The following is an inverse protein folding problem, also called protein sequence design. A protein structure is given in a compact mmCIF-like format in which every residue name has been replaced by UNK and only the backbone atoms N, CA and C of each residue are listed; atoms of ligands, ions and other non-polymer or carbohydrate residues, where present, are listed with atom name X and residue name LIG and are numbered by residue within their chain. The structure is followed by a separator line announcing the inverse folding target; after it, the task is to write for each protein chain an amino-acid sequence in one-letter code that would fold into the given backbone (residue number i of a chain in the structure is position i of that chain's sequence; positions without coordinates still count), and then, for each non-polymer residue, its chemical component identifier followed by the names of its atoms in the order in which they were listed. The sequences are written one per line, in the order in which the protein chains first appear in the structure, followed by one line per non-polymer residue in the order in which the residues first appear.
data_IF_085005192829
#
_entry.id   IF_085005192829
#
_cell.length_a   1.000
_cell.length_b   1.000
_cell.length_c   1.000
_cell.angle_alpha   90.00
_cell.angle_beta   90.00
_cell.angle_gamma   90.00
#
_symmetry.space_group_name_H-M   'P 1'
#
loop_
_entity.id
_entity.type
_entity.pdbx_description
1 polymer ?
#
# COMPACT_ATOMS: atom_id res chain seq x y z
N UNK A 1 -16.84 5.02 -12.63
CA UNK A 1 -16.16 4.69 -11.58
C UNK A 1 -16.57 2.91 -11.47
N UNK A 2 -15.53 2.30 -11.53
CA UNK A 2 -16.76 0.55 -12.22
C UNK A 2 -17.13 0.10 -11.12
N UNK A 3 -18.40 -0.06 -10.93
CA UNK A 3 -19.36 -0.21 -9.73
C UNK A 3 -18.70 -1.56 -9.09
N UNK A 4 -18.23 -2.67 -9.75
CA UNK A 4 -17.20 -3.63 -8.98
C UNK A 4 -16.13 -3.48 -8.11
N UNK A 5 -15.75 -2.12 -7.96
CA UNK A 5 -14.90 -2.02 -7.12
C UNK A 5 -15.47 -0.90 -5.77
N UNK A 6 -15.94 -0.43 -5.16
CA UNK A 6 -16.71 0.70 -4.32
C UNK A 6 -17.41 -0.39 -3.10
N UNK A 7 -17.63 -0.94 -2.69
CA UNK A 7 -18.02 -1.58 -1.22
C UNK A 7 -17.22 -1.91 -0.50
N UNK A 8 -16.16 -2.58 -0.63
CA UNK A 8 -15.06 -2.77 0.56
C UNK A 8 -14.24 -1.49 0.83
N UNK A 9 -14.13 -0.34 -0.30
CA UNK A 9 -13.07 0.98 0.31
C UNK A 9 -13.91 1.55 1.67
N UNK A 10 -15.19 1.96 1.42
CA UNK A 10 -15.69 2.53 2.92
C UNK A 10 -15.88 2.14 3.62
N UNK A 11 -15.47 0.45 4.38
CA UNK A 11 -15.44 0.09 5.64
C UNK A 11 -14.01 0.21 6.15
N UNK A 12 -12.63 -0.23 5.45
CA UNK A 12 -11.52 -0.05 5.50
C UNK A 12 -11.37 1.76 5.70
N UNK A 13 -11.79 2.49 4.96
CA UNK A 13 -11.42 3.84 5.04
C UNK A 13 -11.89 4.57 6.41
N UNK A 14 -13.11 4.06 6.48
CA UNK A 14 -13.41 4.63 7.92
C UNK A 14 -12.80 4.69 9.23
N UNK A 15 -12.22 3.37 9.24
CA UNK A 15 -11.61 2.75 10.67
C UNK A 15 -10.27 3.36 10.43
N UNK A 16 -9.49 3.35 9.52
CA UNK A 16 -8.53 4.20 9.29
C UNK A 16 -8.41 5.70 9.21
N UNK A 17 -9.17 6.11 9.20
CA UNK A 17 -9.77 7.49 9.28
C UNK A 17 -9.64 8.12 10.66
N UNK A 18 -10.09 7.20 11.36
CA UNK A 18 -10.37 7.55 12.46
C UNK A 18 -8.91 7.51 13.77
N UNK A 19 -7.76 6.40 13.85
CA UNK A 19 -6.99 6.48 14.23
C UNK A 19 -5.97 7.53 13.96
N UNK A 20 -6.18 7.36 12.16
CA UNK A 20 -4.97 8.82 11.56
C UNK A 20 -5.41 10.46 12.22
N UNK A 21 -6.94 10.28 12.27
CA UNK A 21 -7.26 11.79 12.57
C UNK A 21 -7.01 11.92 14.08
N UNK A 22 -7.25 10.89 15.32
CA UNK A 22 -6.14 11.92 16.12
C UNK A 22 -4.94 11.67 16.28
N UNK A 23 -3.99 10.74 15.91
CA UNK A 23 -2.71 11.24 15.77
C UNK A 23 -1.93 12.32 15.17
N UNK A 24 -3.27 12.60 14.31
CA UNK A 24 -2.85 14.04 12.98
C UNK A 24 -2.83 15.31 13.74
N UNK A 25 -4.36 15.10 14.61
CA UNK A 25 -4.23 16.20 15.95
C UNK A 25 -3.73 16.73 16.20
N UNK A 26 -2.82 16.04 17.36
CA UNK A 26 -1.87 15.82 18.28
C UNK A 26 -0.44 16.24 17.50
N UNK A 27 0.15 15.69 16.67
CA UNK A 27 1.16 16.23 15.96
C UNK A 27 0.76 17.87 15.24
N UNK A 28 -0.58 17.60 14.82
CA UNK A 28 -0.59 19.43 14.09
C UNK A 28 -0.51 20.52 15.65
N UNK A 29 -1.40 19.96 16.87
CA UNK A 29 -1.12 20.76 17.77
C UNK A 29 0.26 21.22 18.59
N UNK A 30 1.30 20.29 18.52
CA UNK A 30 2.60 20.05 18.51
C UNK A 30 3.29 20.85 18.02
N UNK A 31 3.12 21.05 16.34
CA UNK A 31 3.83 21.55 15.92
C UNK A 31 3.41 23.13 14.99
N UNK A 32 2.33 23.57 15.68
CA UNK A 32 2.10 24.94 15.54
C UNK A 32 3.19 25.79 15.69
N UNK A 33 3.94 25.64 16.46
CA UNK A 33 4.91 26.79 17.18
C UNK A 33 6.41 26.48 16.03
N UNK A 34 6.75 25.08 15.47
CA UNK A 34 7.47 24.77 14.89
C UNK A 34 6.84 24.39 13.16
N UNK A 35 6.83 25.43 12.57
CA UNK A 35 6.43 25.39 11.08
C UNK A 35 7.05 24.11 10.34
N UNK A 36 8.45 23.66 10.76
CA UNK A 36 9.50 23.09 10.06
C UNK A 36 9.40 21.03 10.66
N UNK A 37 9.01 21.15 11.56
CA UNK A 37 8.15 19.74 12.54
C UNK A 37 7.52 19.05 11.77
N UNK A 38 6.51 19.58 11.12
CA UNK A 38 5.55 18.94 10.21
C UNK A 38 5.76 18.41 8.96
N UNK A 39 6.77 19.22 8.06
CA UNK A 39 7.15 19.31 7.12
C UNK A 39 7.96 17.93 7.37
N UNK A 40 8.79 17.87 8.16
CA UNK A 40 10.03 16.75 8.27
C UNK A 40 9.30 15.48 8.66
N UNK A 41 8.18 15.51 9.66
CA UNK A 41 7.38 14.20 9.58
C UNK A 41 6.83 13.85 8.66
N UNK A 42 6.50 14.70 7.85
CA UNK A 42 5.64 14.83 6.15
C UNK A 42 6.58 13.61 5.49
N UNK A 43 7.53 14.08 4.94
CA UNK A 43 8.96 13.98 4.74
C UNK A 43 9.01 12.64 5.10
N UNK A 44 9.38 12.44 6.68
CA UNK A 44 9.35 10.96 6.67
C UNK A 44 8.28 9.67 6.90
N UNK A 45 7.36 9.97 6.71
CA UNK A 45 6.04 9.34 6.48
C UNK A 45 6.05 9.00 4.84
N UNK A 46 6.44 9.70 3.53
CA UNK A 46 6.71 9.63 2.27
C UNK A 46 7.57 9.03 1.75
N UNK A 47 8.58 8.88 2.72
CA UNK A 47 9.81 8.48 2.70
C UNK A 47 10.14 6.58 2.94
N UNK A 48 9.34 6.77 4.13
CA UNK A 48 8.72 5.21 3.97
C UNK A 48 7.37 4.80 3.46
N UNK A 49 6.64 5.27 3.18
CA UNK A 49 5.83 5.27 2.04
C UNK A 49 6.24 4.92 0.72
N UNK A 50 7.35 5.48 0.27
CA UNK A 50 7.73 5.48 -1.13
C UNK A 50 8.58 4.18 -1.29
N UNK A 51 9.08 3.64 -0.03
CA UNK A 51 9.89 2.36 -0.23
C UNK A 51 8.96 1.04 -0.08
N UNK A 52 8.04 1.15 0.76
CA UNK A 52 6.82 -0.02 1.01
C UNK A 52 5.96 -0.05 -0.18
N UNK A 53 5.95 1.07 -1.08
CA UNK A 53 4.80 1.00 -2.23
C UNK A 53 6.11 0.50 -3.67
N UNK A 54 7.61 0.98 -3.47
CA UNK A 54 7.69 0.46 -4.61
C UNK A 54 8.30 -1.18 -4.37
N UNK A 55 8.28 -1.74 -3.45
CA UNK A 55 7.87 -3.22 -3.02
C UNK A 55 7.12 -3.43 -3.21
N UNK A 56 5.92 -2.69 -3.06
CA UNK A 56 4.65 -3.59 -3.04
C UNK A 56 4.42 -3.31 -5.09
N UNK A 57 4.62 -2.35 -5.48
CA UNK A 57 4.74 -2.54 -7.49
C UNK A 57 5.28 -3.65 -8.05
N UNK A 58 6.67 -4.05 -7.26
CA UNK A 58 7.23 -5.00 -7.88
C UNK A 58 6.81 -6.29 -7.71
N UNK A 59 6.09 -6.68 -6.59
CA UNK A 59 5.28 -8.27 -6.04
C UNK A 59 3.86 -8.10 -6.36
N UNK A 60 3.60 -6.97 -7.05
CA UNK A 60 1.95 -6.93 -7.28
C UNK A 60 1.80 -7.76 -8.73
N UNK A 61 0.55 -8.42 -8.67
CA UNK A 61 0.12 -8.71 -10.48
C UNK A 61 -0.14 -7.48 -11.07
N UNK A 62 -0.43 -7.95 -12.21
CA UNK A 62 -0.46 -6.92 -13.36
C UNK A 62 -1.96 -7.95 -14.62
N UNK A 63 -2.89 -6.84 -15.21
CA UNK A 63 -3.57 -7.33 -15.85
C UNK A 63 -2.52 -8.53 -16.63
N UNK A 64 -1.67 -7.11 -17.52
CA UNK A 64 -0.96 -7.38 -18.94
C UNK A 64 0.13 -7.67 -18.74
N UNK A 65 0.60 -8.50 -19.29
CA UNK A 65 2.46 -8.98 -19.18
C UNK A 65 3.22 -7.73 -19.63
N UNK A 66 3.10 -7.03 -20.72
CA UNK A 66 3.62 -5.67 -20.98
C UNK A 66 3.36 -4.36 -19.90
N UNK A 67 2.51 -4.30 -19.16
CA UNK A 67 2.08 -3.28 -17.96
C UNK A 67 2.86 -4.00 -16.99
N UNK A 68 2.69 -5.03 -16.93
CA UNK A 68 3.99 -5.69 -15.32
C UNK A 68 4.90 -5.69 -15.51
N UNK A 69 5.82 -5.38 -16.80
CA UNK A 69 7.55 -5.53 -17.00
C UNK A 69 7.83 -3.53 -16.76
N UNK A 70 6.67 -3.44 -17.20
CA UNK A 70 6.80 -1.47 -17.69
C UNK A 70 6.62 -0.89 -15.94
N UNK A 71 5.65 -1.68 -15.21
CA UNK A 71 5.61 -1.04 -13.75
C UNK A 71 6.72 -1.91 -12.98
N UNK A 72 7.13 -2.81 -13.30
CA UNK A 72 8.67 -3.23 -12.83
C UNK A 72 9.68 -2.22 -12.63
N UNK A 73 9.90 -1.90 -14.15
CA UNK A 73 10.94 -1.26 -14.70
C UNK A 73 10.92 0.19 -13.88
N UNK A 74 9.65 0.99 -13.92
CA UNK A 74 9.51 2.13 -13.16
C UNK A 74 9.59 2.14 -11.95
N UNK A 75 9.69 1.05 -11.27
CA UNK A 75 9.66 0.60 -8.92
C UNK A 75 11.00 0.36 -9.21
N UNK A 76 12.11 0.31 -9.90
CA UNK A 76 13.40 0.08 -9.26
C UNK A 76 13.89 1.58 -9.02
N UNK A 77 14.02 2.13 -10.06
CA UNK A 77 14.44 3.70 -9.70
C UNK A 77 13.55 3.95 -7.83
N UNK A 78 12.40 4.70 -8.11
CA UNK A 78 11.73 4.17 -6.95
C UNK A 78 11.84 3.36 -5.61
N UNK A 79 12.02 2.55 -5.99
CA UNK A 79 13.10 1.61 -4.94
C UNK A 79 14.26 2.18 -4.58
N UNK A 80 15.32 2.63 -5.26
CA UNK A 80 16.63 3.20 -4.82
C UNK A 80 16.24 4.58 -4.14
N UNK A 81 15.62 5.03 -4.85
CA UNK A 81 15.20 6.37 -4.37
C UNK A 81 14.75 6.35 -2.61
N UNK A 82 13.39 5.71 -2.62
CA UNK A 82 12.69 5.56 -1.52
C UNK A 82 13.94 4.67 -0.25
N UNK A 83 14.63 3.67 -0.81
CA UNK A 83 15.43 3.10 0.02
C UNK A 83 16.82 4.17 0.77
N UNK A 84 16.84 4.92 -0.26
CA UNK A 84 18.07 6.24 0.68
C UNK A 84 17.17 7.05 1.42
N UNK A 85 16.05 7.57 0.62
CA UNK A 85 15.55 8.36 2.05
C UNK A 85 15.12 7.69 3.03
N UNK A 86 14.52 6.45 3.25
CA UNK A 86 14.03 5.75 4.25
C UNK A 86 15.37 5.63 5.38
N UNK A 87 16.28 5.43 4.59
CA UNK A 87 17.99 4.80 5.52
C UNK A 87 18.22 6.09 6.13
N UNK A 88 18.39 7.13 5.57
CA UNK A 88 18.44 8.64 6.34
C UNK A 88 17.57 8.96 7.22
N UNK A 89 16.11 8.61 6.80
CA UNK A 89 14.99 8.62 7.98
C UNK A 89 15.42 8.08 9.17
N UNK A 90 15.35 6.30 8.80
CA UNK A 90 15.59 5.44 9.99
C UNK A 90 17.02 6.01 11.03
N UNK A 91 17.80 6.56 10.12
CA UNK A 91 19.33 6.76 10.89
C UNK A 91 18.82 7.99 11.95
N UNK A 92 18.43 9.22 11.35
CA UNK A 92 17.98 10.07 12.18
C UNK A 92 17.12 9.58 13.60
N UNK A 93 16.03 9.24 13.17
CA UNK A 93 15.18 8.37 13.98
C UNK A 93 16.32 7.57 15.13
N UNK A 94 16.82 6.78 14.33
CA UNK A 94 17.99 6.18 15.41
C UNK A 94 18.98 6.42 16.04
N UNK A 95 19.24 8.04 16.03
CA UNK A 95 20.43 8.89 16.70
C UNK A 95 19.91 9.12 17.84
N UNK A 96 18.43 10.16 17.42
CA UNK A 96 17.47 10.26 18.36
C UNK A 96 17.27 9.39 19.39
N UNK A 97 16.76 8.23 19.19
CA UNK A 97 16.75 7.18 20.36
C UNK A 97 18.14 7.25 20.88
N UNK A 98 19.49 6.63 20.17
CA UNK A 98 20.23 6.57 21.21
C UNK A 98 20.75 7.83 21.85
N UNK A 99 20.44 9.00 21.47
CA UNK A 99 20.65 9.95 22.22
C UNK A 99 19.94 10.18 23.56
N UNK A 100 18.89 10.14 23.41
CA UNK A 100 17.51 10.18 24.31
C UNK A 100 18.11 8.47 25.37
N UNK A 101 18.51 7.92 24.87
CA UNK A 101 18.84 6.52 25.84
C UNK A 101 20.22 6.81 26.51
N UNK A 102 20.88 7.44 25.62
CA UNK A 102 22.33 7.81 26.72
C UNK A 102 22.14 8.91 27.71
N UNK A 103 21.10 9.86 27.58
CA UNK A 103 20.85 10.63 28.68
C UNK A 103 19.78 10.16 29.99
N UNK A 104 19.74 8.28 29.64
CA UNK A 104 19.06 8.04 30.96
C UNK A 104 19.96 7.23 31.30
N UNK A 105 20.52 8.10 32.29
CA UNK A 105 21.47 7.44 33.53
C UNK A 105 21.90 5.95 34.13
N UNK A 106 20.68 4.95 33.78
CA UNK A 106 20.83 3.86 34.28
C UNK A 106 20.39 2.61 33.72
N UNK A 107 20.38 2.96 31.95
CA UNK A 107 19.76 1.63 31.31
C UNK A 107 20.53 0.90 31.42
N UNK A 108 20.55 -0.47 32.35
CA UNK A 108 20.79 -1.49 32.32
C UNK A 108 20.86 -2.61 30.88
N UNK A 109 21.44 -2.95 30.03
CA UNK A 109 21.27 -3.94 28.79
C UNK A 109 19.80 -4.13 28.86
N UNK A 110 19.64 -3.48 28.33
CA UNK A 110 17.73 -3.94 27.83
C UNK A 110 17.78 -4.75 27.22
N UNK A 111 17.10 -6.50 27.08
CA UNK A 111 17.30 -7.26 25.87
C UNK A 111 17.30 -6.76 24.68
N UNK A 112 16.65 -5.57 24.07
CA UNK A 112 17.02 -4.98 22.77
C UNK A 112 18.30 -4.30 22.35
N UNK A 113 19.38 -4.20 23.57
CA UNK A 113 20.86 -3.75 23.31
C UNK A 113 21.72 -5.05 22.90
N UNK A 114 21.30 -6.17 23.83
CA UNK A 114 21.77 -7.61 23.53
C UNK A 114 21.50 -7.98 21.62
N UNK A 115 20.12 -8.02 21.69
CA UNK A 115 19.25 -8.38 20.15
C UNK A 115 20.26 -7.61 19.00
N UNK A 116 20.42 -6.00 19.12
CA UNK A 116 20.75 -5.65 18.03
C UNK A 116 22.47 -5.68 18.44
N UNK A 117 23.12 -5.44 19.26
CA UNK A 117 24.41 -5.67 19.25
C UNK A 117 24.77 -6.97 18.23
N UNK A 118 24.44 -8.33 19.06
CA UNK A 118 24.28 -9.41 18.57
C UNK A 118 24.02 -9.55 16.92
N UNK A 119 22.84 -8.84 16.43
CA UNK A 119 22.30 -8.55 14.82
C UNK A 119 23.49 -7.63 14.09
N UNK A 120 24.00 -6.62 14.91
CA UNK A 120 25.30 -6.54 14.07
C UNK A 120 26.31 -7.44 13.72
N UNK A 121 26.30 -7.96 14.95
CA UNK A 121 27.60 -8.38 14.63
C UNK A 121 27.62 -9.58 13.85
N UNK A 122 26.34 -10.28 13.49
CA UNK A 122 26.21 -12.25 13.10
C UNK A 122 25.62 -11.93 11.91
N UNK A 123 24.49 -10.64 11.33
CA UNK A 123 23.72 -10.58 10.48
C UNK A 123 24.47 -9.55 9.50
N UNK A 124 24.04 -8.16 10.30
CA UNK A 124 24.77 -6.84 9.31
C UNK A 124 25.96 -6.70 8.80
N UNK A 125 27.19 -6.86 9.84
CA UNK A 125 28.56 -7.71 9.19
C UNK A 125 29.00 -8.18 8.47
N UNK A 126 28.34 -9.36 8.53
CA UNK A 126 28.67 -10.72 7.59
C UNK A 126 28.07 -10.31 5.87
N UNK A 127 26.56 -9.80 6.01
CA UNK A 127 26.17 -9.27 4.45
C UNK A 127 26.38 -7.87 3.81
N UNK A 128 27.66 -7.47 5.16
CA UNK A 128 27.99 -6.45 4.77
C UNK A 128 29.16 -6.93 3.77
N UNK A 129 29.98 -7.70 4.36
CA UNK A 129 31.39 -8.50 3.78
C UNK A 129 31.28 -9.07 2.58
N UNK A 130 29.78 -9.36 2.75
CA UNK A 130 29.43 -10.49 1.12
C UNK A 130 29.39 -9.55 0.00
N UNK A 131 28.67 -8.45 0.26
CA UNK A 131 28.75 -6.89 -0.86
C UNK A 131 29.20 -6.34 -1.05
N UNK A 132 30.50 -6.23 -0.26
CA UNK A 132 31.70 -5.07 -0.43
C UNK A 132 32.32 -5.54 -1.31
N UNK A 133 32.72 -6.82 -1.81
CA UNK A 133 33.66 -7.01 -3.30
C UNK A 133 33.31 -6.80 -4.38
N UNK A 134 31.95 -6.25 -4.36
CA UNK A 134 30.77 -5.81 -5.30
C UNK A 134 30.60 -4.43 -5.49
N UNK A 135 31.30 -3.57 -4.72
CA UNK A 135 31.26 -1.91 -4.46
C UNK A 135 32.16 -1.32 -3.89
N UNK A 136 32.63 -0.10 -4.39
CA UNK A 136 33.82 0.25 -4.02
C UNK A 136 33.30 1.38 -2.73
N UNK A 137 32.82 0.69 -1.93
CA UNK A 137 32.27 1.63 -0.66
C UNK A 137 33.32 1.20 0.67
N UNK A 138 34.54 2.06 -0.08
CA UNK A 138 35.67 1.64 0.63
C UNK A 138 35.22 3.09 2.09
N UNK A 139 34.58 3.80 2.09
CA UNK A 139 33.68 4.74 3.15
C UNK A 139 32.75 3.85 4.45
N UNK A 140 32.45 2.58 4.01
CA UNK A 140 31.62 1.89 5.14
C UNK A 140 32.64 0.51 6.12
N UNK A 141 33.53 0.45 5.79
CA UNK A 141 34.86 0.12 6.25
C UNK A 141 34.96 0.73 7.31
N UNK A 142 35.11 2.42 7.39
CA UNK A 142 35.13 3.00 8.56
C UNK A 142 33.68 3.35 9.45
N UNK A 143 32.49 2.95 8.70
CA UNK A 143 31.28 2.65 9.48
C UNK A 143 31.54 1.41 10.58
N UNK A 144 31.90 0.43 9.85
CA UNK A 144 31.59 -0.59 10.42
C UNK A 144 33.17 -1.56 11.37
N UNK A 145 34.13 -1.10 11.72
CA UNK A 145 35.15 -0.46 12.54
C UNK A 145 34.54 -1.44 13.53
N UNK A 146 35.42 -2.54 14.16
CA UNK A 146 35.10 -2.75 15.52
C UNK A 146 35.67 -1.95 16.77
N UNK A 147 36.09 -0.99 16.24
CA UNK A 147 36.49 0.33 17.23
C UNK A 147 35.45 1.39 16.83
N UNK A 148 34.02 1.02 16.24
CA UNK A 148 33.39 2.03 15.82
C UNK A 148 32.29 2.22 17.52
N UNK A 149 31.59 3.63 17.54
CA UNK A 149 31.03 3.73 18.80
C UNK A 149 29.82 2.14 19.06
N UNK A 150 29.90 2.30 20.39
CA UNK A 150 28.23 0.92 20.26
C UNK A 150 27.24 1.96 19.76
N UNK A 151 26.87 3.34 20.74
CA UNK A 151 25.66 4.53 19.24
C UNK A 151 25.39 4.02 17.95
N UNK A 152 26.75 4.43 17.34
CA UNK A 152 27.13 4.31 16.17
C UNK A 152 26.25 2.75 15.51
N UNK A 153 26.89 1.31 16.17
CA UNK A 153 26.36 0.04 16.24
C UNK A 153 24.96 0.12 16.09
N UNK A 154 24.36 0.52 17.17
CA UNK A 154 23.05 0.73 17.22
C UNK A 154 22.16 1.27 15.99
N UNK A 155 22.65 2.84 15.81
CA UNK A 155 22.17 3.38 14.48
C UNK A 155 21.80 2.44 13.44
N UNK A 156 23.18 1.85 13.26
CA UNK A 156 23.29 1.17 11.30
C UNK A 156 21.91 0.05 12.17
N UNK A 157 22.19 -0.93 12.83
CA UNK A 157 21.17 -1.76 13.25
C UNK A 157 20.04 -1.73 12.83
N UNK A 158 19.29 -0.63 13.43
CA UNK A 158 18.35 -0.31 14.10
C UNK A 158 17.72 0.47 12.25
N UNK A 159 18.45 1.22 11.52
CA UNK A 159 18.42 1.24 10.19
C UNK A 159 18.13 -0.02 9.34
N UNK A 160 18.65 -1.16 9.16
CA UNK A 160 18.76 -2.43 8.31
C UNK A 160 17.46 -2.83 8.86
N UNK A 161 17.64 -3.07 10.09
CA UNK A 161 16.44 -3.80 10.73
C UNK A 161 15.08 -3.17 10.25
N UNK A 162 14.83 -2.07 10.33
CA UNK A 162 13.44 -0.87 9.55
C UNK A 162 13.37 -1.22 8.19
N UNK A 163 14.85 -1.18 7.47
CA UNK A 163 14.33 -1.49 6.22
C UNK A 163 13.81 -3.04 5.76
N UNK A 164 14.55 -3.94 6.36
CA UNK A 164 14.15 -5.33 6.00
C UNK A 164 12.57 -5.26 6.19
N UNK A 165 12.36 -5.08 7.46
CA UNK A 165 10.60 -4.67 8.03
C UNK A 165 9.59 -4.45 6.85
N UNK A 166 10.22 -2.53 6.69
CA UNK A 166 9.46 -2.02 5.41
C UNK A 166 9.41 -3.04 3.93
N UNK A 167 10.81 -3.76 3.30
CA UNK A 167 10.44 -4.60 2.73
C UNK A 167 9.58 -5.48 2.91
N UNK A 168 9.92 -6.25 3.77
CA UNK A 168 8.65 -6.99 3.97
C UNK A 168 7.14 -6.87 4.12
N UNK A 169 6.76 -6.22 4.95
CA UNK A 169 5.69 -5.15 4.50
C UNK A 169 4.73 -5.10 2.94
N UNK A 170 6.28 -4.31 2.47
CA UNK A 170 5.49 -3.77 0.99
C UNK A 170 5.41 -5.71 0.47
N UNK A 171 5.74 -6.12 0.07
CA UNK A 171 6.51 -8.12 -0.11
C UNK A 171 5.29 -8.25 -0.02
N UNK A 172 4.66 -8.77 1.45
CA UNK A 172 3.34 -9.14 2.03
C UNK A 172 1.76 -7.84 1.21
N UNK A 173 2.13 -6.70 1.26
CA UNK A 173 1.32 -6.08 0.65
C UNK A 173 0.99 -6.52 -0.85
N UNK A 174 2.46 -6.47 -1.37
CA UNK A 174 2.03 -6.90 -2.79
C UNK A 174 1.44 -8.03 -3.51
N UNK A 175 1.79 -9.52 -2.64
CA UNK A 175 1.51 -10.65 -2.47
C UNK A 175 0.13 -11.26 -2.29
N UNK A 176 -0.43 -10.15 -1.36
CA UNK A 176 -1.79 -10.09 -0.66
C UNK A 176 -2.75 -9.43 -2.00
N UNK A 177 -2.40 -8.98 -2.67
CA UNK A 177 -3.62 -8.17 -3.40
C UNK A 177 -3.42 -8.98 -4.80
N UNK A 178 -2.55 -9.98 -4.93
CA UNK A 178 -2.48 -10.82 -6.46
C UNK A 178 -3.82 -11.22 -6.19
N UNK A 179 -4.41 -12.16 -4.88
CA UNK A 179 -5.41 -12.60 -5.30
C UNK A 179 -6.84 -11.95 -5.21
N UNK A 180 -6.70 -11.11 -4.60
CA UNK A 180 -7.93 -10.20 -4.74
C UNK A 180 -8.48 -9.48 -6.12
N UNK A 181 -7.15 -9.14 -6.93
CA UNK A 181 -7.00 -8.92 -7.92
C UNK A 181 -7.41 -9.80 -9.12
N UNK A 182 -7.16 -10.76 -8.87
CA UNK A 182 -7.10 -11.74 -9.66
C UNK A 182 -8.99 -12.28 -9.74
N UNK A 183 -9.38 -12.41 -8.54
CA UNK A 183 -10.90 -12.64 -8.30
C UNK A 183 -11.71 -11.20 -9.21
N UNK A 184 -11.01 -10.46 -8.73
CA UNK A 184 -11.93 -8.76 -9.36
C UNK A 184 -11.31 -9.15 -11.23
N UNK A 185 -10.78 -9.39 -11.39
CA UNK A 185 -10.40 -9.62 -13.04
C UNK A 185 -11.54 -10.64 -13.73
N UNK A 186 -11.23 -11.85 -13.00
CA UNK A 186 -12.40 -12.85 -13.19
C UNK A 186 -13.75 -12.73 -13.46
N UNK A 187 -14.08 -11.75 -12.08
CA UNK A 187 -15.58 -11.20 -11.86
C UNK A 187 -15.42 -10.05 -13.27
N UNK A 188 -14.43 -9.28 -13.34
CA UNK A 188 -14.65 -8.24 -14.57
C UNK A 188 -15.09 -9.01 -16.04
N UNK A 189 -14.49 -9.85 -16.23
CA UNK A 189 -14.35 -10.99 -17.33
C UNK A 189 -15.82 -11.16 -17.40
N UNK A 190 -16.33 -12.16 -16.86
CA UNK A 190 -17.49 -13.14 -16.46
C UNK A 190 -19.32 -12.41 -16.53
N UNK A 191 -18.93 -10.94 -15.65
CA UNK A 191 -19.94 -9.94 -16.10
C UNK A 191 -19.76 -9.14 -17.17
N UNK A 192 -18.81 -8.93 -18.16
CA UNK A 192 -18.84 -8.39 -19.43
C UNK A 192 -19.06 -10.06 -20.30
N UNK A 193 -19.41 -11.00 -19.93
CA UNK A 193 -19.54 -11.93 -21.27
C UNK A 193 -21.07 -12.37 -20.95
N UNK A 194 -21.58 -11.79 -19.24
CA UNK A 194 -23.12 -11.91 -19.24
C UNK A 194 -23.29 -10.98 -19.96
N UNK A 195 -23.27 -9.83 -19.69
CA UNK A 195 -23.03 -8.38 -20.17
C UNK A 195 -23.75 -8.58 -21.66
N UNK A 196 -22.87 -9.24 -22.15
CA UNK A 196 -22.95 -9.15 -23.81
C UNK A 196 -23.68 -10.46 -24.36
N UNK A 197 -24.08 -11.15 -23.50
CA UNK A 197 -25.18 -12.34 -23.69
C UNK A 197 -26.59 -11.58 -23.56
N UNK A 198 -26.94 -11.43 -22.55
CA UNK A 198 -27.71 -10.46 -22.41
C UNK A 198 -28.68 -9.40 -23.40
N UNK A 199 -27.55 -8.83 -23.96
CA UNK A 199 -27.39 -7.85 -25.04
C UNK A 199 -27.27 -6.66 -23.92
N UNK A 200 -26.93 -6.08 -23.04
CA UNK A 200 -26.34 -4.94 -22.50
C UNK A 200 -25.17 -4.22 -22.42
N UNK A 201 -24.81 -3.28 -22.49
CA UNK A 201 -23.81 -2.44 -23.25
C UNK A 201 -23.71 -1.13 -22.18
N UNK A 202 -21.96 -0.93 -21.91
CA UNK A 202 -21.96 0.56 -20.81
C UNK A 202 -22.04 1.26 -22.11
N UNK A 203 -22.20 2.36 -22.24
CA UNK A 203 -22.32 3.46 -23.12
C UNK A 203 -21.57 4.42 -22.58
N UNK A 204 -21.58 5.26 -20.96
CA UNK A 204 -21.19 6.16 -20.14
C UNK A 204 -21.41 5.45 -18.44
N UNK A 205 -20.32 6.08 -18.31
CA UNK A 205 -20.08 6.15 -16.95
C UNK A 205 -21.93 6.17 -16.55
N UNK A 206 -21.65 4.86 -15.43
CA UNK A 206 -23.30 4.94 -14.63
C UNK A 206 -23.90 4.44 -15.98
N UNK A 207 -24.07 4.46 -17.12
CA UNK A 207 -25.04 4.74 -18.31
C UNK A 207 -24.98 3.31 -18.86
N UNK A 208 -26.67 2.38 -19.55
CA UNK A 208 -26.39 0.77 -19.63
C UNK A 208 -27.45 1.29 -21.03
N UNK A 209 -27.28 0.43 -21.86
CA UNK A 209 -28.25 0.09 -23.12
C UNK A 209 -28.58 -1.48 -23.66
N UNK A 210 -30.09 -1.79 -23.50
CA UNK A 210 -29.87 -3.07 -24.05
C UNK A 210 -30.31 -2.81 -25.63
N UNK A 211 -30.09 -4.22 -25.89
CA UNK A 211 -30.61 -4.55 -27.67
C UNK A 211 -31.51 -4.18 -27.97
N UNK A 212 -33.43 -3.91 -26.84
CA UNK A 212 -34.20 -3.41 -27.03
C UNK A 212 -34.09 -1.61 -27.54
N UNK A 213 -32.71 -1.15 -27.02
CA UNK A 213 -32.58 0.46 -27.10
C UNK A 213 -33.20 0.98 -25.78
N UNK A 214 -33.41 0.23 -24.69
CA UNK A 214 -33.67 0.83 -23.55
C UNK A 214 -32.57 1.39 -23.02
N UNK A 215 -32.20 3.00 -22.37
CA UNK A 215 -31.03 3.15 -21.67
C UNK A 215 -31.74 2.96 -20.25
N UNK A 216 -30.39 2.49 -19.51
CA UNK A 216 -30.47 2.61 -18.52
C UNK A 216 -29.53 3.76 -17.27
N UNK A 217 -29.79 4.36 -15.93
CA UNK A 217 -29.15 4.72 -15.41
C UNK A 217 -28.95 4.06 -13.94
N UNK A 218 -27.34 3.78 -13.33
CA UNK A 218 -27.16 2.98 -12.43
C UNK A 218 -28.11 4.24 -11.07
N UNK A 219 -28.76 3.52 -10.44
CA UNK A 219 -29.32 4.04 -8.89
C UNK A 219 -28.96 3.71 -8.10
N UNK A 220 -28.60 2.48 -7.77
CA UNK A 220 -28.61 2.41 -6.30
C UNK A 220 -27.82 0.81 -6.15
N UNK A 221 -26.23 1.22 -5.35
CA UNK A 221 -25.92 -0.52 -5.18
C UNK A 221 -26.14 -1.35 -3.94
N UNK A 222 -26.53 -2.38 -4.00
CA UNK A 222 -27.16 -3.04 -2.77
C UNK A 222 -26.09 -4.45 -2.62
N UNK A 223 -26.77 -5.04 -1.36
CA UNK A 223 -25.07 -5.90 -1.06
C UNK A 223 -26.21 -7.24 -1.19
N UNK A 224 -26.04 -7.53 -3.14
CA UNK A 224 -25.80 -8.67 -3.73
C UNK A 224 -26.64 -8.21 -5.06
N UNK A 225 -27.01 -6.82 -5.28
CA UNK A 225 -27.79 -6.54 -6.38
C UNK A 225 -27.73 -4.78 -6.65
N UNK A 226 -27.60 -5.13 -7.92
CA UNK A 226 -27.55 -3.07 -8.80
C UNK A 226 -29.26 -3.13 -8.86
N UNK A 227 -29.43 -2.09 -8.86
CA UNK A 227 -30.63 -1.01 -9.09
C UNK A 227 -30.26 -0.56 -10.49
N UNK A 228 -31.07 -0.91 -11.24
CA UNK A 228 -31.37 0.15 -13.03
C UNK A 228 -32.36 0.50 -13.04
N UNK A 229 -32.14 2.47 -13.20
CA UNK A 229 -33.79 2.76 -13.47
C UNK A 229 -33.32 3.17 -15.31
N UNK A 230 -34.53 2.89 -16.16
CA UNK A 230 -35.00 2.87 -17.28
C UNK A 230 -35.12 4.25 -17.46
N UNK A 231 -34.11 5.37 -18.41
CA UNK A 231 -34.63 6.43 -18.62
C UNK A 231 -35.98 6.66 -19.51
N UNK A 232 -36.39 7.46 -19.20
CA UNK A 232 -37.87 8.15 -19.46
C UNK A 232 -39.07 6.87 -19.47
N UNK A 233 -39.05 6.22 -18.46
CA UNK A 233 -40.06 5.42 -18.09
C UNK A 233 -39.88 5.27 -16.57
N UNK A 234 -41.22 5.95 -16.04
CA UNK A 234 -41.79 5.56 -14.41
C UNK A 234 -42.29 4.62 -14.25
N UNK A 235 -42.16 4.11 -12.35
CA UNK A 235 -42.48 2.89 -12.07
C UNK A 235 -41.65 1.86 -12.45
N UNK A 236 -41.08 1.91 -13.36
CA UNK A 236 -40.41 0.71 -13.83
C UNK A 236 -38.53 0.42 -13.20
N UNK A 237 -38.09 -0.64 -13.28
CA UNK A 237 -36.74 -0.75 -12.95
C UNK A 237 -36.45 -2.11 -13.20
N UNK A 238 -34.86 -2.24 -13.56
CA UNK A 238 -34.21 -3.44 -13.91
C UNK A 238 -33.22 -3.61 -12.69
N UNK A 239 -32.63 -5.15 -12.54
CA UNK A 239 -32.05 -5.46 -11.49
C UNK A 239 -31.05 -6.47 -12.07
N UNK A 240 -29.90 -6.61 -11.70
CA UNK A 240 -29.00 -7.23 -12.10
C UNK A 240 -28.29 -8.22 -10.28
N UNK A 241 -28.37 -9.19 -10.30
CA UNK A 241 -27.63 -9.67 -8.83
C UNK A 241 -26.43 -10.57 -9.46
N UNK A 242 -25.97 -10.27 -8.59
CA UNK A 242 -24.48 -10.92 -8.36
C UNK A 242 -24.07 -11.71 -7.07
N UNK A 243 -23.04 -12.39 -7.15
CA UNK A 243 -22.59 -13.70 -5.61
C UNK A 243 -22.07 -12.70 -5.24
N UNK A 244 -21.32 -13.57 -4.10
CA UNK A 244 -20.03 -13.23 -3.17
C UNK A 244 -18.89 -12.74 -3.99
N UNK A 245 -18.86 -12.98 -4.82
CA UNK A 245 -17.45 -12.46 -5.76
C UNK A 245 -17.70 -11.87 -6.63
N UNK A 246 -18.99 -10.99 -6.38
CA UNK A 246 -18.94 -10.05 -7.75
C UNK A 246 -19.67 -10.77 -9.06
N UNK A 247 -19.72 -11.86 -9.40
CA UNK A 247 -20.22 -11.95 -10.56
C UNK A 247 -21.50 -11.87 -11.09
N UNK A 248 -21.83 -11.46 -12.01
CA UNK A 248 -23.13 -11.05 -12.23
C UNK A 248 -24.21 -12.83 -12.53
N UNK A 249 -25.10 -12.73 -11.95
CA UNK A 249 -25.84 -14.62 -11.71
C UNK A 249 -27.22 -13.97 -13.01
N UNK A 250 -27.83 -13.65 -12.59
CA UNK A 250 -28.93 -12.40 -13.09
C UNK A 250 -29.60 -11.83 -13.68
N UNK A 251 -30.46 -11.40 -14.44
CA UNK A 251 -30.76 -10.09 -15.04
C UNK A 251 -32.38 -10.13 -15.45
N UNK A 252 -32.89 -9.32 -14.89
CA UNK A 252 -34.65 -9.28 -14.48
C UNK A 252 -35.04 -8.82 -15.64
N UNK A 253 -34.46 -7.89 -16.25
CA UNK A 253 -34.89 -6.84 -17.45
C UNK A 253 -35.90 -6.00 -16.87
N UNK A 254 -36.71 -5.19 -17.45
CA UNK A 254 -37.84 -3.85 -17.07
C UNK A 254 -38.78 -4.37 -16.10
N UNK A 255 -38.88 -4.47 -15.01
CA UNK A 255 -40.14 -5.24 -14.22
C UNK A 255 -40.54 -3.72 -13.77
N UNK A 256 -42.51 -3.92 -13.70
CA UNK A 256 -42.63 -2.93 -12.89
C UNK A 256 -42.56 -3.03 -11.14
N UNK A 257 -42.56 -1.73 -10.78
CA UNK A 257 -42.72 -1.21 -9.21
C UNK A 257 -44.34 -1.13 -8.91
#
# INVERSE_FOLDING_TARGET
MKLSSAVPKTIAGAAMAGIGLSLGRDIYKSSKNSGGFLLAVAIFVAALWLYVQSWTWLFRNYRSPVGSILVRIFSIPTLVIGLILTSFSLSVIAALVVDFMSNMDAAEPLILYTILVWSSDHIVLPLYNSLVPYTELNQVEALLDKNASIGYKWIVSITIWGLLIFAVLGIKRGISQRKSRALAWEAEEHNQAFMDEIGLSEISNNQFIDDDGNRYRLENEFRGMIELFPIGRRNRRAYIEFDENGKFINWSGIIKI
#
